data_IF_292065257438
#
_entry.id   IF_292065257438
#
_cell.length_a   1.000
_cell.length_b   1.000
_cell.length_c   1.000
_cell.angle_alpha   90.00
_cell.angle_beta   90.00
_cell.angle_gamma   90.00
#
_symmetry.space_group_name_H-M   'P 1'
#
loop_
_entity.id
_entity.type
_entity.pdbx_description
1 polymer ?
#
# COMPACT_ATOMS: atom_id res chain seq x y z
N UNK A 1 -4.84 23.37 -14.16
CA UNK A 1 -5.25 22.68 -12.66
C UNK A 1 -3.81 21.64 -12.09
N UNK A 2 -2.98 22.10 -10.92
CA UNK A 2 -2.27 21.83 -10.39
C UNK A 2 -2.62 21.06 -9.20
N UNK A 3 -2.12 19.32 -8.77
CA UNK A 3 -2.86 18.57 -7.87
C UNK A 3 -1.72 17.93 -7.50
N UNK A 4 -1.95 17.47 -5.95
CA UNK A 4 -0.73 16.68 -5.34
C UNK A 4 -1.61 15.32 -4.97
N UNK A 5 -0.82 14.43 -4.23
CA UNK A 5 -1.66 13.75 -3.62
C UNK A 5 -1.13 13.96 -2.58
N UNK A 6 -2.81 13.94 -1.22
CA UNK A 6 -2.53 13.60 -0.04
C UNK A 6 -1.93 12.77 0.85
N UNK A 7 -1.38 13.23 1.83
CA UNK A 7 -0.57 12.58 3.26
C UNK A 7 -1.96 11.78 3.44
N UNK A 8 -2.87 11.80 3.91
CA UNK A 8 -4.52 10.62 3.61
C UNK A 8 -4.40 9.71 3.41
N UNK A 9 -4.62 9.60 2.03
CA UNK A 9 -4.44 8.80 1.04
C UNK A 9 -3.49 7.60 1.06
N UNK A 10 -2.06 8.30 0.65
CA UNK A 10 -1.02 7.69 1.46
C UNK A 10 -0.76 6.73 2.60
N UNK A 11 -1.24 7.81 3.77
CA UNK A 11 -1.07 6.84 4.84
C UNK A 11 -2.53 5.47 4.98
N UNK A 12 -3.50 5.73 4.54
CA UNK A 12 -4.06 4.81 4.43
C UNK A 12 -3.77 3.84 4.08
N UNK A 13 -3.05 3.66 2.62
CA UNK A 13 -2.68 2.64 2.20
C UNK A 13 -1.28 2.09 2.72
N UNK A 14 -0.78 2.44 3.69
CA UNK A 14 0.25 2.63 4.61
C UNK A 14 0.04 2.28 5.89
N UNK A 15 -0.64 2.12 6.58
CA UNK A 15 -1.61 2.11 7.71
C UNK A 15 -0.58 0.84 8.48
N UNK A 16 -0.61 -0.27 7.64
CA UNK A 16 0.31 -1.72 8.49
C UNK A 16 1.78 -0.78 9.08
N UNK A 17 2.43 0.61 8.82
CA UNK A 17 3.62 0.38 9.71
C UNK A 17 2.90 1.67 10.61
N UNK A 18 2.00 2.31 10.67
CA UNK A 18 2.06 2.39 11.65
C UNK A 18 0.93 1.93 12.75
N UNK A 19 0.12 0.61 12.38
CA UNK A 19 -0.21 -0.40 13.38
C UNK A 19 1.39 -1.54 14.08
N UNK A 20 2.22 -1.42 13.11
CA UNK A 20 3.24 -2.19 13.73
C UNK A 20 4.47 -1.25 14.94
N UNK A 21 4.23 0.16 14.66
CA UNK A 21 5.04 1.08 15.69
C UNK A 21 4.17 1.47 17.02
N UNK A 22 2.16 1.42 16.74
CA UNK A 22 2.20 1.37 17.78
C UNK A 22 2.08 0.24 18.39
N UNK A 23 2.16 -0.81 17.85
CA UNK A 23 2.56 -2.68 18.56
C UNK A 23 3.33 -2.14 19.32
N UNK A 24 4.38 -2.08 18.69
CA UNK A 24 5.95 -1.91 19.30
C UNK A 24 5.96 -0.91 20.56
N UNK A 25 5.41 0.12 20.04
CA UNK A 25 5.58 0.60 22.04
C UNK A 25 4.74 0.06 22.86
N UNK A 26 3.26 0.04 22.66
CA UNK A 26 2.48 -1.06 23.69
C UNK A 26 3.25 -2.34 24.25
N UNK A 27 4.13 -3.18 22.97
CA UNK A 27 4.92 -3.83 23.48
C UNK A 27 6.09 -3.70 24.28
N UNK A 28 6.46 -2.38 24.08
CA UNK A 28 7.91 -1.88 25.09
C UNK A 28 7.44 -1.92 26.33
N UNK A 29 6.34 -0.83 26.48
CA UNK A 29 5.52 -0.95 27.90
C UNK A 29 5.31 -2.17 28.38
N UNK A 30 4.48 -2.59 27.95
CA UNK A 30 3.93 -4.30 28.14
C UNK A 30 5.04 -4.79 28.88
N UNK A 31 5.77 -5.19 28.37
CA UNK A 31 7.03 -5.89 28.47
C UNK A 31 7.68 -5.54 29.82
N UNK A 32 8.02 -4.23 29.89
CA UNK A 32 8.97 -3.43 31.08
C UNK A 32 7.72 -3.86 32.15
N UNK A 33 6.65 -3.92 32.38
CA UNK A 33 5.61 -3.48 33.24
C UNK A 33 5.40 -5.32 33.64
N UNK A 34 5.32 -6.18 32.74
CA UNK A 34 5.25 -7.68 32.99
C UNK A 34 6.34 -7.62 33.60
N UNK A 35 7.87 -7.19 33.33
CA UNK A 35 8.99 -7.79 34.42
C UNK A 35 9.14 -7.07 35.65
N UNK A 36 9.20 -5.85 35.95
CA UNK A 36 8.44 -5.01 36.93
C UNK A 36 7.33 -5.75 38.22
N UNK A 37 6.65 -6.24 37.30
CA UNK A 37 5.49 -6.91 38.41
C UNK A 37 5.96 -8.41 38.49
N UNK A 38 6.76 -9.13 38.04
CA UNK A 38 6.53 -10.35 38.19
C UNK A 38 8.63 -10.48 38.86
N UNK A 39 8.60 -10.35 40.08
CA UNK A 39 10.02 -10.55 40.41
C UNK A 39 10.35 -12.44 40.79
N UNK A 40 9.77 -13.15 40.81
CA UNK A 40 9.65 -14.85 40.46
C UNK A 40 9.25 -14.95 38.42
N UNK A 41 9.80 -14.18 37.71
CA UNK A 41 9.42 -14.55 36.42
C UNK A 41 9.34 -15.84 35.61
N UNK A 42 7.85 -16.84 36.23
CA UNK A 42 8.31 -18.02 35.34
C UNK A 42 8.38 -17.96 33.69
N UNK A 43 9.41 -18.76 32.90
CA UNK A 43 10.13 -18.37 32.21
C UNK A 43 8.53 -18.88 30.95
N UNK A 44 7.92 -19.06 31.26
CA UNK A 44 6.94 -19.12 30.71
C UNK A 44 5.74 -18.27 30.53
N UNK A 45 5.91 -17.05 30.70
CA UNK A 45 5.22 -15.76 30.55
C UNK A 45 5.75 -15.06 29.83
N UNK A 46 7.27 -14.81 29.76
CA UNK A 46 7.90 -14.39 28.90
C UNK A 46 7.83 -15.31 27.28
N UNK A 47 7.71 -16.18 27.50
CA UNK A 47 7.66 -17.05 26.01
C UNK A 47 6.38 -17.08 26.07
N UNK A 48 4.58 -16.71 26.45
CA UNK A 48 3.64 -16.37 25.82
C UNK A 48 3.73 -15.17 25.54
N UNK A 49 4.49 -14.10 26.31
CA UNK A 49 4.29 -12.73 25.63
C UNK A 49 5.26 -12.78 24.46
N UNK A 50 6.31 -12.91 23.79
CA UNK A 50 7.10 -13.70 22.78
C UNK A 50 6.40 -13.85 22.04
N UNK A 51 5.53 -15.02 22.09
CA UNK A 51 4.38 -15.65 20.83
C UNK A 51 3.32 -15.16 20.63
N UNK A 52 2.76 -14.36 21.62
CA UNK A 52 1.82 -13.34 21.59
C UNK A 52 2.30 -12.14 20.51
N UNK A 53 3.09 -11.49 20.88
CA UNK A 53 4.27 -10.54 20.09
C UNK A 53 4.71 -10.86 18.44
N UNK A 54 5.14 -12.45 18.31
CA UNK A 54 4.93 -12.79 17.07
C UNK A 54 3.46 -12.94 16.10
N UNK A 55 2.59 -13.51 16.82
CA UNK A 55 1.48 -13.61 16.48
C UNK A 55 0.42 -12.33 16.07
N UNK A 56 0.77 -11.55 16.56
CA UNK A 56 0.00 -9.80 16.60
C UNK A 56 0.99 -9.50 15.45
N UNK A 57 2.73 -9.76 15.13
CA UNK A 57 2.93 -8.95 13.93
C UNK A 57 2.52 -9.49 12.68
N UNK A 58 2.60 -10.95 12.77
CA UNK A 58 2.56 -11.91 11.93
C UNK A 58 0.86 -11.79 10.54
N UNK A 59 -0.72 -11.34 11.52
CA UNK A 59 -1.26 -11.50 11.43
C UNK A 59 -1.94 -10.12 10.20
N UNK A 60 -1.14 -9.07 10.21
CA UNK A 60 -1.76 -8.27 9.10
C UNK A 60 -0.99 -9.07 7.93
N UNK A 61 0.60 -9.29 7.96
CA UNK A 61 1.02 -9.81 7.10
C UNK A 61 0.42 -10.68 6.58
N UNK A 62 -0.34 -11.99 6.76
CA UNK A 62 -1.12 -13.19 6.38
C UNK A 62 -2.46 -12.64 5.98
N UNK A 63 -2.89 -11.42 6.10
CA UNK A 63 -3.91 -10.84 5.70
C UNK A 63 -3.91 -10.14 4.77
N UNK A 64 -2.83 -9.15 4.64
CA UNK A 64 -2.24 -8.66 3.05
C UNK A 64 -2.09 -9.44 2.14
N UNK A 65 -1.40 -11.00 2.24
CA UNK A 65 -1.15 -11.71 1.55
C UNK A 65 -1.96 -12.48 0.68
N UNK A 66 -3.40 -12.48 1.67
CA UNK A 66 -4.43 -13.03 0.95
C UNK A 66 -4.88 -12.15 0.12
N UNK A 67 -5.14 -10.56 0.62
CA UNK A 67 -5.59 -9.66 -0.11
C UNK A 67 -4.72 -8.81 -1.66
N UNK A 68 -3.77 -9.24 -1.91
CA UNK A 68 -3.06 -8.32 -2.53
C UNK A 68 -2.35 -9.48 -3.15
N UNK A 69 -2.55 -11.07 -2.85
CA UNK A 69 -1.59 -12.08 -3.79
C UNK A 69 -0.23 -12.27 -3.54
N UNK A 70 0.33 -11.04 -2.83
CA UNK A 70 1.86 -10.70 -2.60
C UNK A 70 2.55 -11.67 -1.43
N UNK A 71 2.69 -12.80 -1.52
CA UNK A 71 3.23 -13.84 -0.26
C UNK A 71 4.65 -13.26 0.43
N UNK A 72 5.35 -12.45 -0.53
CA UNK A 72 6.50 -11.39 0.28
C UNK A 72 6.07 -10.98 1.58
N UNK A 73 4.86 -9.82 1.67
CA UNK A 73 4.47 -9.18 2.42
C UNK A 73 4.33 -10.00 4.17
N UNK A 74 4.06 -11.27 3.53
CA UNK A 74 4.08 -12.24 5.30
C UNK A 74 5.59 -12.59 5.65
N UNK A 75 6.30 -13.09 4.76
CA UNK A 75 7.67 -13.13 4.85
C UNK A 75 8.62 -11.91 5.85
N UNK A 76 8.40 -11.06 5.42
CA UNK A 76 9.20 -10.14 6.03
C UNK A 76 8.83 -9.75 7.78
N UNK A 77 7.53 -9.79 8.16
CA UNK A 77 7.08 -9.98 9.69
C UNK A 77 7.67 -10.94 10.21
N UNK A 78 8.04 -12.34 9.45
CA UNK A 78 8.69 -13.86 9.93
C UNK A 78 10.30 -13.02 9.97
N UNK A 79 10.95 -13.03 9.00
CA UNK A 79 12.24 -12.42 8.95
C UNK A 79 12.88 -11.10 10.11
N UNK A 80 11.59 -10.01 10.36
CA UNK A 80 11.74 -8.94 11.63
C UNK A 80 12.25 -9.45 12.84
N UNK A 81 10.90 -10.63 13.26
CA UNK A 81 10.79 -11.72 14.29
C UNK A 81 11.97 -12.18 14.43
N UNK A 82 12.59 -13.04 13.85
CA UNK A 82 14.13 -13.71 13.69
C UNK A 82 14.58 -12.89 13.89
N UNK A 83 15.00 -11.54 13.01
CA UNK A 83 16.44 -10.63 13.28
C UNK A 83 16.64 -10.11 14.57
N UNK A 84 15.03 -9.85 15.32
CA UNK A 84 15.01 -9.32 16.67
C UNK A 84 15.48 -10.32 17.61
N UNK A 85 15.04 -11.02 17.84
CA UNK A 85 15.85 -12.27 18.56
C UNK A 85 16.75 -12.83 18.09
N UNK A 86 17.59 -12.37 17.29
CA UNK A 86 18.80 -13.33 16.38
C UNK A 86 19.99 -12.01 17.26
N UNK A 87 19.28 -10.51 17.21
CA UNK A 87 19.91 -9.74 17.92
C UNK A 87 20.20 -10.15 19.50
N UNK A 88 18.76 -10.23 20.13
CA UNK A 88 18.98 -10.53 21.50
C UNK A 88 19.69 -11.43 21.66
N UNK A 89 19.71 -12.75 20.84
CA UNK A 89 20.30 -14.04 21.50
C UNK A 89 21.82 -13.87 21.18
N UNK A 90 22.40 -13.22 20.04
CA UNK A 90 23.69 -12.92 19.45
C UNK A 90 24.55 -12.03 20.88
N UNK A 91 23.24 -11.19 21.57
CA UNK A 91 24.29 -9.93 21.63
C UNK A 91 23.75 -10.56 23.64
N UNK A 92 23.53 -11.35 24.02
CA UNK A 92 22.75 -12.67 25.15
C UNK A 92 24.09 -12.04 26.50
N UNK A 93 25.11 -11.87 26.52
CA UNK A 93 25.98 -11.84 27.11
C UNK A 93 26.24 -10.12 27.56
N UNK A 94 25.81 -9.29 26.61
CA UNK A 94 26.00 -7.94 27.26
C UNK A 94 24.38 -7.22 27.66
N UNK A 95 23.54 -8.17 27.62
CA UNK A 95 22.47 -7.87 28.61
C UNK A 95 22.44 -7.30 29.52
N UNK A 96 23.45 -7.77 30.25
CA UNK A 96 23.57 -6.94 32.15
C UNK A 96 24.85 -5.31 32.12
N UNK A 97 24.87 -5.00 31.12
CA UNK A 97 25.52 -3.64 30.95
C UNK A 97 24.46 -2.61 30.82
N UNK A 98 25.08 -1.28 30.76
CA UNK A 98 24.05 -0.37 30.87
C UNK A 98 23.47 0.18 29.80
N UNK A 99 23.68 -0.73 28.54
CA UNK A 99 22.94 -0.20 26.93
C UNK A 99 22.34 -1.99 27.05
N UNK A 100 22.26 -2.89 27.94
CA UNK A 100 21.28 -3.96 28.03
C UNK A 100 19.84 -3.58 27.65
N UNK A 101 19.26 -2.72 28.00
CA UNK A 101 17.81 -2.66 27.51
C UNK A 101 17.23 -2.70 26.00
N UNK A 102 18.65 -2.44 25.20
CA UNK A 102 18.52 -2.14 23.66
C UNK A 102 18.22 -3.54 23.16
N UNK A 103 19.22 -4.35 23.83
CA UNK A 103 19.49 -5.87 23.24
C UNK A 103 18.45 -6.49 23.28
N UNK A 104 17.86 -6.09 24.84
CA UNK A 104 16.36 -6.84 25.37
C UNK A 104 15.47 -6.44 25.04
N UNK A 105 15.01 -5.32 24.46
CA UNK A 105 13.91 -5.13 24.08
C UNK A 105 14.13 -4.73 22.15
N UNK A 106 15.16 -5.38 21.95
CA UNK A 106 15.67 -5.61 20.11
C UNK A 106 14.47 -6.42 19.34
N UNK A 107 14.09 -6.81 19.89
CA UNK A 107 12.69 -7.32 19.07
C UNK A 107 11.48 -6.50 18.63
N UNK A 108 11.07 -5.51 19.53
CA UNK A 108 10.44 -4.44 19.39
C UNK A 108 11.02 -3.08 18.69
N UNK A 109 11.77 -3.25 19.38
CA UNK A 109 12.53 -1.86 18.89
C UNK A 109 12.86 -1.93 16.75
N UNK A 110 13.49 -2.94 16.25
CA UNK A 110 13.52 -3.74 15.36
C UNK A 110 12.16 -3.38 14.78
N UNK A 111 11.66 -3.24 14.97
CA UNK A 111 9.66 -3.06 14.51
C UNK A 111 9.43 -1.70 14.49
N UNK A 112 9.62 -0.81 15.88
CA UNK A 112 9.26 0.22 15.72
C UNK A 112 10.44 1.28 14.71
N UNK A 113 11.20 0.67 14.59
CA UNK A 113 12.46 2.05 13.81
C UNK A 113 12.37 1.51 12.31
N UNK A 114 12.14 0.37 12.22
CA UNK A 114 11.59 0.54 10.31
C UNK A 114 10.18 0.48 10.14
N UNK A 115 9.25 0.86 11.11
CA UNK A 115 8.02 1.33 10.76
C UNK A 115 8.27 2.91 10.77
N UNK A 116 9.03 3.44 11.58
CA UNK A 116 9.74 4.78 11.68
C UNK A 116 9.87 5.42 10.20
N UNK A 117 10.86 4.21 9.65
CA UNK A 117 11.65 4.66 8.28
C UNK A 117 11.03 4.72 7.05
N UNK A 118 9.78 3.42 7.51
CA UNK A 118 8.86 2.95 6.02
C UNK A 118 7.79 4.19 6.09
N UNK A 119 7.67 5.04 6.85
CA UNK A 119 6.62 6.44 7.23
C UNK A 119 7.78 6.93 6.34
N UNK A 120 8.90 7.78 6.87
CA UNK A 120 9.35 8.81 6.30
C UNK A 120 9.69 8.39 4.31
N UNK A 121 10.10 7.54 4.14
CA UNK A 121 10.19 6.71 2.76
C UNK A 121 8.98 6.83 2.12
N UNK A 122 7.34 6.63 2.77
CA UNK A 122 6.38 6.61 1.87
C UNK A 122 5.86 8.22 1.94
N UNK A 123 6.35 8.81 2.90
CA UNK A 123 6.12 10.25 2.57
C UNK A 123 7.03 11.44 1.61
N UNK A 124 7.95 11.12 1.75
CA UNK A 124 9.57 11.16 0.80
C UNK A 124 8.94 10.92 -0.22
N UNK A 125 8.13 9.38 -1.10
CA UNK A 125 7.92 9.08 -2.01
C UNK A 125 6.78 9.66 -2.83
N UNK A 126 5.64 9.97 -1.90
CA UNK A 126 4.60 10.75 -1.91
C UNK A 126 4.84 11.73 -2.89
N UNK A 127 5.66 12.41 -2.02
CA UNK A 127 6.07 14.44 -2.30
C UNK A 127 7.03 14.52 -3.87
N UNK A 128 7.24 13.34 -4.40
CA UNK A 128 7.64 13.29 -5.56
C UNK A 128 6.54 13.44 -6.79
N UNK A 129 5.30 12.90 -6.54
CA UNK A 129 4.11 12.67 -7.49
C UNK A 129 3.59 14.01 -7.68
N UNK A 130 3.65 14.54 -8.79
CA UNK A 130 2.53 15.78 -9.75
C UNK A 130 1.89 15.69 -10.39
N UNK A 131 0.32 16.12 -10.22
CA UNK A 131 -0.19 15.76 -11.37
C UNK A 131 -0.87 17.40 -12.06
N UNK A 132 -0.88 17.25 -13.14
CA UNK A 132 -1.65 18.55 -13.76
C UNK A 132 -2.19 18.38 -14.96
N UNK A 133 -3.64 18.69 -14.53
CA UNK A 133 -4.64 18.51 -15.72
C UNK A 133 -4.72 19.80 -16.43
N UNK A 134 -4.48 20.16 -17.88
CA UNK A 134 -4.75 20.76 -18.82
C UNK A 134 -5.74 20.68 -19.89
N UNK A 135 -5.78 21.76 -20.50
CA UNK A 135 -7.38 21.57 -21.52
C UNK A 135 -7.16 20.61 -22.69
N UNK A 136 -5.73 20.21 -22.99
CA UNK A 136 -5.12 18.91 -23.87
C UNK A 136 -4.71 18.26 -23.55
N UNK A 137 -4.21 17.72 -22.48
CA UNK A 137 -4.13 16.71 -21.90
C UNK A 137 -3.41 16.41 -20.22
N UNK A 138 -3.29 15.48 -19.93
CA UNK A 138 -3.11 15.22 -18.55
C UNK A 138 -1.44 15.06 -18.24
N UNK A 139 -1.15 15.39 -17.55
CA UNK A 139 0.67 15.41 -17.11
C UNK A 139 0.58 14.62 -15.70
N UNK A 140 1.43 13.47 -15.54
CA UNK A 140 1.49 12.80 -14.37
C UNK A 140 3.28 12.91 -14.03
N UNK A 141 4.00 13.84 -13.28
CA UNK A 141 5.25 13.83 -13.18
C UNK A 141 5.42 12.78 -11.82
N UNK A 142 6.46 12.17 -11.88
CA UNK A 142 7.29 12.30 -10.83
C UNK A 142 8.51 11.49 -10.96
N UNK A 143 9.40 11.42 -9.77
CA UNK A 143 10.83 10.41 -9.87
C UNK A 143 11.31 11.40 -8.50
N UNK A 144 12.25 10.14 -8.10
CA UNK A 144 13.30 10.69 -6.50
C UNK A 144 14.82 11.16 -7.60
N UNK A 145 15.22 10.10 -7.98
CA UNK A 145 16.36 10.41 -8.58
C UNK A 145 16.39 10.71 -10.31
N UNK A 146 15.19 10.08 -10.93
CA UNK A 146 14.95 10.02 -12.27
C UNK A 146 13.80 10.31 -12.76
N UNK A 147 13.94 11.77 -13.30
CA UNK A 147 12.46 12.99 -13.43
C UNK A 147 11.87 11.88 -14.66
N UNK A 148 10.42 11.24 -14.64
CA UNK A 148 9.67 10.42 -15.28
C UNK A 148 8.40 11.59 -15.55
N UNK A 149 8.28 11.64 -16.57
CA UNK A 149 6.92 12.87 -16.92
C UNK A 149 6.02 11.35 -18.45
N UNK A 150 4.93 11.62 -17.63
CA UNK A 150 4.05 10.70 -18.70
C UNK A 150 2.95 11.95 -19.37
N UNK A 151 2.65 12.00 -20.27
CA UNK A 151 1.56 12.82 -20.85
C UNK A 151 0.89 12.29 -21.89
N UNK A 152 -0.83 12.20 -21.11
CA UNK A 152 -1.49 11.59 -21.69
C UNK A 152 -2.56 12.33 -22.67
N UNK A 153 -2.59 12.61 -23.98
CA UNK A 153 -3.78 13.31 -24.44
C UNK A 153 -5.05 12.95 -24.02
N UNK A 154 -6.17 13.87 -24.29
CA UNK A 154 -7.10 14.00 -23.79
C UNK A 154 -8.30 13.25 -24.67
N UNK A 155 -7.82 13.02 -25.97
CA UNK A 155 -7.97 12.16 -27.09
C UNK A 155 -7.68 10.88 -26.86
N UNK A 156 -6.81 10.49 -26.37
CA UNK A 156 -6.60 8.72 -25.91
C UNK A 156 -7.45 8.68 -24.80
N UNK A 157 -7.79 9.15 -24.00
CA UNK A 157 -9.01 8.94 -22.63
C UNK A 157 -10.31 8.21 -23.44
N UNK A 158 -10.54 7.04 -22.96
CA UNK A 158 -12.12 6.27 -23.54
C UNK A 158 -13.28 6.74 -22.19
N UNK A 159 -12.11 6.57 -20.64
CA UNK A 159 -13.84 6.50 -19.89
C UNK A 159 -12.70 7.05 -18.28
N UNK A 160 -12.95 7.38 -17.39
CA UNK A 160 -13.01 8.27 -16.21
C UNK A 160 -13.44 7.79 -15.02
N UNK A 161 -12.32 6.72 -14.04
CA UNK A 161 -13.37 5.91 -13.36
C UNK A 161 -13.14 6.50 -11.73
N UNK A 162 -14.35 6.75 -11.12
CA UNK A 162 -13.81 7.26 -9.64
C UNK A 162 -13.89 6.04 -8.51
N UNK A 163 -12.42 5.46 -8.06
CA UNK A 163 -11.94 4.74 -7.27
C UNK A 163 -11.96 5.28 -6.02
N UNK A 164 -12.55 4.72 -4.82
CA UNK A 164 -13.21 5.64 -3.75
C UNK A 164 -13.92 4.73 -2.83
N UNK A 165 -13.02 3.80 -1.70
CA UNK A 165 -13.32 2.78 -0.96
C UNK A 165 -13.83 3.74 0.18
N UNK A 166 -14.71 3.00 1.28
CA UNK A 166 -15.40 3.64 2.12
C UNK A 166 -14.47 4.06 3.30
N UNK A 167 -13.25 3.79 3.49
CA UNK A 167 -12.93 4.30 4.41
C UNK A 167 -11.66 5.74 3.57
N UNK A 168 -11.66 6.10 2.35
CA UNK A 168 -11.48 7.02 1.18
C UNK A 168 -12.48 7.89 1.46
N UNK A 169 -13.83 7.10 1.26
CA UNK A 169 -14.93 8.60 1.66
C UNK A 169 -14.58 9.17 3.46
N UNK A 170 -14.26 8.54 4.08
CA UNK A 170 -14.46 9.16 5.77
C UNK A 170 -13.27 9.90 5.33
N UNK A 171 -11.92 9.65 4.81
CA UNK A 171 -10.78 10.81 4.87
C UNK A 171 -11.34 11.91 4.11
N UNK A 172 -12.14 12.06 2.99
CA UNK A 172 -12.48 13.33 1.91
C UNK A 172 -11.25 12.87 0.92
N UNK A 173 -10.84 11.41 0.54
CA UNK A 173 -10.01 11.13 -0.72
C UNK A 173 -10.54 10.44 -1.61
N UNK A 174 -9.90 10.17 -2.41
CA UNK A 174 -9.96 8.94 -3.67
C UNK A 174 -9.03 9.50 -4.72
N UNK A 175 -9.33 8.18 -5.81
CA UNK A 175 -8.40 8.05 -6.61
C UNK A 175 -9.31 8.40 -8.12
N UNK A 176 -9.00 8.96 -8.93
CA UNK A 176 -9.42 8.90 -10.60
C UNK A 176 -8.38 8.28 -11.66
N UNK A 177 -9.07 7.21 -11.94
CA UNK A 177 -8.35 6.57 -12.88
C UNK A 177 -8.45 6.17 -14.45
N UNK A 178 -7.56 6.75 -14.94
CA UNK A 178 -7.83 7.48 -16.43
C UNK A 178 -7.66 6.11 -16.93
N UNK A 179 -8.70 6.19 -18.02
CA UNK A 179 -8.69 4.64 -19.28
C UNK A 179 -8.90 4.93 -20.48
N UNK A 180 -7.29 4.55 -20.82
CA UNK A 180 -7.13 5.37 -22.42
C UNK A 180 -7.39 3.79 -23.24
N UNK A 181 -7.43 4.26 -24.75
CA UNK A 181 -7.63 3.13 -25.76
C UNK A 181 -6.11 1.90 -25.44
N UNK A 182 -5.04 2.43 -25.11
CA UNK A 182 -3.72 1.39 -25.27
C UNK A 182 -4.20 0.30 -23.88
N UNK A 183 -5.13 0.46 -23.49
CA UNK A 183 -4.99 -0.33 -22.13
C UNK A 183 -4.51 0.49 -20.81
N UNK A 184 -4.26 1.51 -20.76
CA UNK A 184 -3.74 2.24 -19.80
C UNK A 184 -5.22 2.38 -18.62
N UNK A 185 -4.50 2.14 -17.52
CA UNK A 185 -5.45 2.03 -16.15
C UNK A 185 -6.37 0.71 -16.23
N UNK A 186 -6.50 0.09 -17.33
CA UNK A 186 -7.10 -1.14 -17.60
C UNK A 186 -6.81 -2.32 -16.53
N UNK A 187 -5.81 -2.05 -15.60
CA UNK A 187 -5.39 -3.04 -14.55
C UNK A 187 -4.65 -4.36 -14.98
N UNK A 188 -3.21 -4.95 -14.29
CA UNK A 188 -2.69 -5.27 -15.36
C UNK A 188 -2.89 -7.47 -15.51
N UNK A 189 -4.04 -7.20 -15.54
CA UNK A 189 -4.52 -8.61 -16.03
C UNK A 189 -5.52 -9.07 -16.86
N UNK A 190 -5.71 -8.45 -18.23
CA UNK A 190 -6.75 -8.46 -19.37
C UNK A 190 -8.35 -8.72 -18.98
N UNK A 191 -8.93 -7.83 -18.65
CA UNK A 191 -10.61 -7.81 -19.32
C UNK A 191 -11.03 -6.50 -19.72
N UNK A 192 -10.84 -6.67 -20.93
CA UNK A 192 -10.93 -5.89 -22.12
C UNK A 192 -11.27 -6.49 -23.47
N UNK A 193 -10.21 -7.44 -23.44
CA UNK A 193 -9.93 -8.71 -24.41
C UNK A 193 -10.47 -10.04 -24.39
N UNK A 194 -11.79 -10.11 -22.91
CA UNK A 194 -11.67 -11.92 -23.02
C UNK A 194 -12.73 -12.36 -24.42
N UNK A 195 -13.05 -11.42 -25.37
CA UNK A 195 -14.74 -11.78 -26.08
C UNK A 195 -13.82 -11.26 -27.19
N UNK A 196 -13.04 -10.43 -27.94
CA UNK A 196 -12.73 -9.63 -28.73
C UNK A 196 -11.30 -9.98 -29.83
N UNK A 197 -10.59 -11.39 -29.66
CA UNK A 197 -9.71 -11.24 -30.85
C UNK A 197 -9.76 -13.41 -30.61
N UNK A 198 -10.20 -13.66 -31.40
CA UNK A 198 -9.59 -14.99 -31.46
C UNK A 198 -8.42 -15.92 -30.98
N UNK A 199 -8.46 -16.63 -30.33
CA UNK A 199 -7.14 -17.62 -30.02
C UNK A 199 -7.42 -18.67 -28.88
N UNK A 200 -7.58 -19.90 -29.18
CA UNK A 200 -7.25 -21.08 -28.42
C UNK A 200 -6.62 -20.73 -27.01
N UNK A 201 -7.76 -20.79 -25.77
CA UNK A 201 -7.64 -21.30 -24.46
C UNK A 201 -7.47 -22.35 -24.49
N UNK A 202 -5.96 -23.39 -24.02
CA UNK A 202 -5.83 -24.77 -23.98
C UNK A 202 -6.56 -25.14 -23.12
N UNK A 203 -7.43 -26.17 -22.61
CA UNK A 203 -7.91 -27.39 -21.84
C UNK A 203 -6.75 -27.08 -20.47
N UNK A 204 -6.70 -27.00 -19.31
CA UNK A 204 -6.06 -27.24 -18.20
C UNK A 204 -7.60 -28.40 -17.27
N UNK A 205 -7.50 -29.60 -17.18
CA UNK A 205 -8.07 -30.45 -16.86
C UNK A 205 -8.54 -30.12 -15.57
N UNK A 206 -9.93 -30.70 -14.80
CA UNK A 206 -10.12 -31.80 -13.75
C UNK A 206 -9.97 -31.52 -12.18
N UNK A 207 -10.20 -30.29 -11.73
CA UNK A 207 -10.15 -30.22 -10.25
C UNK A 207 -10.42 -28.87 -9.57
N UNK A 208 -11.55 -29.08 -8.88
CA UNK A 208 -12.75 -28.35 -7.93
C UNK A 208 -12.71 -26.93 -8.71
N UNK A 209 -14.19 -27.14 -9.15
CA UNK A 209 -15.13 -26.01 -9.50
C UNK A 209 -15.63 -25.49 -7.77
N UNK A 210 -14.94 -24.54 -7.16
CA UNK A 210 -15.20 -23.74 -5.58
C UNK A 210 -15.64 -22.10 -7.03
N UNK A 211 -16.97 -21.91 -6.95
CA UNK A 211 -17.97 -20.59 -6.71
C UNK A 211 -16.78 -19.61 -7.46
N UNK A 212 -17.54 -19.59 -8.26
CA UNK A 212 -17.11 -18.14 -9.14
C UNK A 212 -17.36 -16.86 -8.08
N UNK A 213 -15.95 -16.33 -8.31
CA UNK A 213 -15.60 -14.81 -7.39
C UNK A 213 -15.55 -14.41 -9.11
N UNK A 214 -16.90 -13.68 -8.86
CA UNK A 214 -16.74 -12.34 -10.18
C UNK A 214 -16.10 -11.55 -9.57
N UNK A 215 -14.89 -11.92 -10.49
CA UNK A 215 -13.72 -10.73 -10.07
C UNK A 215 -14.02 -9.66 -11.06
N UNK A 216 -14.95 -8.96 -10.22
CA UNK A 216 -15.12 -7.50 -10.64
C UNK A 216 -13.70 -6.64 -9.78
N UNK A 217 -12.55 -6.79 -10.96
CA UNK A 217 -11.37 -6.18 -10.83
C UNK A 217 -10.73 -5.67 -10.17
N UNK A 218 -10.62 -5.53 -8.83
CA UNK A 218 -10.30 -4.11 -8.44
C UNK A 218 -9.03 -3.35 -8.85
N UNK A 219 -9.47 -2.17 -9.47
CA UNK A 219 -8.22 -1.91 -9.88
C UNK A 219 -7.44 -1.23 -9.26
N UNK A 220 -5.93 -2.05 -8.62
CA UNK A 220 -5.00 -1.39 -7.96
C UNK A 220 -4.45 0.04 -8.39
N UNK A 221 -5.03 1.27 -7.89
CA UNK A 221 -4.50 2.41 -8.24
C UNK A 221 -3.51 3.21 -8.00
N UNK A 222 -2.45 2.62 -9.52
CA UNK A 222 -1.18 3.09 -9.32
C UNK A 222 -0.67 4.51 -8.77
N UNK A 223 -0.46 5.77 -8.28
CA UNK A 223 0.13 6.72 -8.30
C UNK A 223 0.83 7.19 -10.05
N UNK A 224 1.18 5.98 -10.53
CA UNK A 224 2.15 6.37 -11.87
C UNK A 224 0.76 6.15 -13.34
N UNK A 225 -0.41 6.08 -12.72
CA UNK A 225 -1.44 5.50 -14.00
C UNK A 225 -2.54 5.95 -13.64
N UNK A 226 -2.89 6.58 -12.54
CA UNK A 226 -4.05 7.48 -11.82
C UNK A 226 -3.42 8.66 -10.82
N UNK A 227 -4.77 9.77 -11.33
CA UNK A 227 -4.59 10.87 -10.37
C UNK A 227 -4.85 10.31 -8.87
N UNK A 228 -4.07 10.51 -7.88
CA UNK A 228 -3.72 8.99 -7.07
C UNK A 228 -4.03 10.06 -5.84
N UNK A 229 -5.22 9.94 -4.81
CA UNK A 229 -5.30 10.18 -3.42
C UNK A 229 -5.76 11.49 -3.61
N UNK A 230 -6.58 12.55 -4.06
CA UNK A 230 -6.93 13.74 -4.54
C UNK A 230 -7.43 14.16 -3.29
N UNK A 231 -7.48 15.54 -2.67
CA UNK A 231 -8.37 15.51 -2.13
C UNK A 231 -10.35 16.30 -3.15
N UNK A 232 -11.03 16.03 -2.68
CA UNK A 232 -12.43 16.36 -3.47
C UNK A 232 -12.61 15.76 -5.02
N UNK A 233 -12.28 14.30 -4.53
CA UNK A 233 -12.32 13.32 -5.77
C UNK A 233 -13.19 13.62 -6.97
N UNK A 234 -14.18 13.98 -6.21
CA UNK A 234 -16.04 13.85 -7.28
C UNK A 234 -15.25 15.65 -8.25
N UNK A 235 -14.95 16.25 -7.90
CA UNK A 235 -14.96 17.59 -8.12
C UNK A 235 -13.69 17.14 -9.41
N UNK A 236 -12.67 17.09 -9.33
CA UNK A 236 -11.75 16.72 -10.25
C UNK A 236 -11.74 15.61 -11.28
N UNK A 237 -12.70 14.70 -10.75
CA UNK A 237 -13.61 13.58 -12.11
C UNK A 237 -14.21 14.37 -13.13
N UNK A 238 -15.34 15.55 -12.05
CA UNK A 238 -16.13 16.20 -12.96
C UNK A 238 -15.42 17.36 -14.26
N UNK A 239 -14.18 17.99 -13.40
CA UNK A 239 -13.36 18.79 -14.51
C UNK A 239 -13.14 17.97 -15.35
N UNK A 240 -12.34 16.70 -15.14
CA UNK A 240 -11.82 15.88 -16.98
C UNK A 240 -12.78 15.54 -17.42
N UNK A 241 -13.86 15.22 -16.76
CA UNK A 241 -15.42 14.46 -17.47
C UNK A 241 -15.42 16.10 -18.57
N UNK A 242 -15.54 17.29 -18.15
CA UNK A 242 -15.99 18.72 -18.95
C UNK A 242 -14.76 18.61 -20.15
N UNK A 243 -13.62 18.45 -19.80
CA UNK A 243 -12.35 18.91 -21.01
C UNK A 243 -12.80 18.23 -21.51
N UNK A 244 -12.83 16.56 -21.69
CA UNK A 244 -12.92 15.68 -22.37
C UNK A 244 -14.25 15.71 -23.26
N UNK A 245 -15.20 16.21 -23.37
CA UNK A 245 -16.96 16.77 -23.94
C UNK A 245 -16.46 18.08 -24.38
N UNK A 246 -15.19 18.97 -23.93
CA UNK A 246 -15.27 20.26 -24.50
C UNK A 246 -14.23 19.54 -25.98
N UNK A 247 -13.56 18.47 -26.11
CA UNK A 247 -12.33 18.13 -26.74
C UNK A 247 -13.02 17.19 -27.68
N UNK A 248 -14.49 16.69 -27.13
CA UNK A 248 -14.99 15.76 -28.55
C UNK A 248 -16.05 16.56 -29.30
N UNK A 249 -16.14 17.81 -28.42
CA UNK A 249 -17.21 19.11 -29.38
C UNK A 249 -16.36 19.54 -30.75
N UNK A 250 -14.88 19.56 -30.30
CA UNK A 250 -13.97 20.70 -31.34
C UNK A 250 -14.39 19.70 -32.60
N UNK A 251 -14.11 20.49 -34.02
CA UNK A 251 -14.72 19.63 -35.16
C UNK A 251 -12.97 19.45 -35.34
N UNK A 252 -12.89 18.18 -36.27
CA UNK A 252 -11.78 17.41 -36.49
C UNK A 252 -11.11 18.33 -37.23
N UNK A 253 -10.31 19.05 -36.88
CA UNK A 253 -9.29 19.95 -37.44
C UNK A 253 -7.96 18.51 -38.40
N UNK A 254 -8.42 18.37 -39.38
CA UNK A 254 -7.21 17.33 -40.36
C UNK A 254 -6.06 17.52 -40.07
#
# INVERSE_FOLDING_TARGET
MKLKPTRRAFLLRNSIFLYYFFLSLIAIMGYGIAYAEMPETKLTDIILYMILWMVLTILPGVFLAFKRRRFGWFLWSLLMNIAGIGVRWYFADSIDTQYGWIIEYAPFLVFAAISIIALAVVDAHRRTYEYEISEGCIKISYGFLKSNQQIIPLRHITNVLLDRNFAARLFGVGNVVIVTSSGMGTGDRGVFGGVAAGGGAKRIGAGVYMGGISQAKEFVADPKNCIYGVSKPTRVSETIQRLLAKERDMPYSP
#
